data_IF_288691224662
#
_entry.id   IF_288691224662
#
_cell.length_a   1.000
_cell.length_b   1.000
_cell.length_c   1.000
_cell.angle_alpha   90.00
_cell.angle_beta   90.00
_cell.angle_gamma   90.00
#
_symmetry.space_group_name_H-M   'P 1'
#
loop_
_entity.id
_entity.type
_entity.pdbx_description
1 polymer ?
#
# COMPACT_ATOMS: atom_id res chain seq x y z
N UNK A 1 -3.63 21.38 20.17
CA UNK A 1 -4.81 20.97 19.68
C UNK A 1 -4.70 19.34 19.35
N UNK A 2 -5.31 18.75 19.91
CA UNK A 2 -5.38 17.00 19.50
C UNK A 2 -6.94 17.51 18.43
N UNK A 3 -6.40 17.01 16.99
CA UNK A 3 -7.27 17.35 15.71
C UNK A 3 -8.52 15.83 16.60
N UNK A 4 -9.92 16.66 16.91
CA UNK A 4 -11.11 15.25 16.71
C UNK A 4 -11.30 15.17 15.77
N UNK A 5 -11.55 13.94 15.41
CA UNK A 5 -11.65 13.04 14.28
C UNK A 5 -13.33 13.01 14.82
N UNK A 6 -13.89 13.20 13.69
CA UNK A 6 -15.69 13.32 13.85
C UNK A 6 -16.14 12.47 12.59
N UNK A 7 -16.59 11.71 12.71
CA UNK A 7 -17.06 10.93 11.33
C UNK A 7 -18.54 10.59 11.87
N UNK A 8 -19.66 11.11 11.21
CA UNK A 8 -21.27 10.24 11.33
C UNK A 8 -21.15 9.01 10.82
N UNK A 9 -20.45 8.33 10.22
CA UNK A 9 -20.73 7.19 9.44
C UNK A 9 -20.03 6.20 10.55
N UNK A 10 -18.93 6.49 11.38
CA UNK A 10 -18.35 6.04 12.21
C UNK A 10 -19.07 4.71 12.85
N UNK A 11 -18.02 3.51 12.65
CA UNK A 11 -19.54 2.42 12.87
C UNK A 11 -20.16 1.78 11.90
N UNK A 12 -20.56 2.53 10.88
CA UNK A 12 -21.55 2.22 10.03
C UNK A 12 -20.87 1.77 8.14
N UNK A 13 -19.92 2.83 8.21
CA UNK A 13 -19.39 2.52 6.56
C UNK A 13 -18.32 1.68 6.90
N UNK A 14 -17.90 1.07 6.01
CA UNK A 14 -16.93 -0.06 6.11
C UNK A 14 -15.45 0.08 5.70
N UNK A 15 -15.30 1.49 5.61
CA UNK A 15 -14.02 2.13 5.37
C UNK A 15 -13.09 2.42 5.99
N UNK A 16 -13.70 2.37 7.50
CA UNK A 16 -12.21 2.51 8.99
C UNK A 16 -13.69 2.02 9.80
N UNK A 17 -12.39 0.53 10.86
CA UNK A 17 -13.50 0.66 12.07
C UNK A 17 -13.68 1.75 13.03
N UNK A 18 -13.30 2.71 13.45
CA UNK A 18 -13.61 3.67 14.22
C UNK A 18 -13.22 5.07 14.33
N UNK A 19 -13.51 6.22 14.35
CA UNK A 19 -12.63 7.48 13.98
C UNK A 19 -13.08 8.30 15.22
N UNK A 20 -14.22 7.97 16.24
CA UNK A 20 -15.13 9.26 16.61
C UNK A 20 -14.09 8.53 18.29
N UNK A 21 -13.07 7.80 18.39
CA UNK A 21 -12.67 7.13 19.64
C UNK A 21 -11.35 7.82 19.67
N UNK A 22 -10.82 8.41 21.16
CA UNK A 22 -9.43 8.95 21.45
C UNK A 22 -8.61 8.30 20.78
N UNK A 23 -7.45 9.67 20.27
CA UNK A 23 -6.19 8.58 19.66
C UNK A 23 -5.49 8.07 20.41
N UNK A 24 -4.96 8.67 21.27
CA UNK A 24 -4.35 8.08 22.51
C UNK A 24 -4.85 6.25 22.91
N UNK A 25 -6.12 6.45 23.16
CA UNK A 25 -6.65 4.91 23.55
C UNK A 25 -6.43 3.90 22.32
N UNK A 26 -6.65 4.16 20.87
CA UNK A 26 -6.65 3.92 19.70
C UNK A 26 -4.48 3.35 19.54
N UNK A 27 -3.71 4.32 20.12
CA UNK A 27 -2.33 3.69 20.25
C UNK A 27 -2.12 2.72 21.19
N UNK A 28 -2.86 2.40 22.45
CA UNK A 28 -2.36 1.87 23.46
C UNK A 28 -2.94 0.34 22.68
N UNK A 29 -4.34 0.30 22.06
CA UNK A 29 -4.89 -0.77 21.97
C UNK A 29 -3.91 -1.15 20.31
N UNK A 30 -3.52 -0.58 19.68
CA UNK A 30 -2.30 -0.97 18.90
C UNK A 30 -0.89 -1.46 19.56
N UNK A 31 -0.48 -0.98 20.43
CA UNK A 31 0.98 -0.94 21.14
C UNK A 31 0.40 -2.90 21.88
N UNK A 32 -0.66 -2.81 22.17
CA UNK A 32 -1.28 -3.94 23.13
C UNK A 32 -0.86 -5.43 22.01
N UNK A 33 -1.76 -4.83 20.91
CA UNK A 33 -2.04 -5.91 19.48
C UNK A 33 -0.47 -6.26 19.30
N UNK A 34 0.51 -5.98 19.21
CA UNK A 34 1.89 -6.19 18.98
C UNK A 34 2.74 -6.43 19.67
N UNK A 35 2.69 -6.45 21.45
CA UNK A 35 2.58 -6.80 22.49
C UNK A 35 2.24 -8.35 22.26
N UNK A 36 0.65 -8.69 22.38
CA UNK A 36 0.12 -10.09 22.09
C UNK A 36 1.12 -11.26 21.38
N UNK A 37 1.35 -10.25 20.15
CA UNK A 37 1.80 -11.51 19.28
C UNK A 37 3.11 -11.65 19.48
N UNK A 38 4.31 -10.63 19.39
CA UNK A 38 5.21 -10.26 19.02
C UNK A 38 6.23 -9.87 20.77
N UNK A 39 5.55 -9.55 21.95
CA UNK A 39 6.47 -9.03 22.87
C UNK A 39 7.03 -10.45 23.49
N UNK A 40 7.03 -11.68 23.52
CA UNK A 40 7.91 -12.64 23.87
C UNK A 40 9.10 -13.09 23.18
N UNK A 41 9.45 -12.03 21.86
CA UNK A 41 10.60 -12.02 20.97
C UNK A 41 11.61 -10.77 21.41
N UNK A 42 11.31 -9.97 22.07
CA UNK A 42 11.91 -8.75 22.48
C UNK A 42 10.78 -7.77 23.07
N UNK A 43 12.08 -6.78 23.35
CA UNK A 43 11.31 -5.14 23.39
C UNK A 43 10.79 -4.73 22.47
N UNK A 44 9.59 -3.95 22.88
CA UNK A 44 8.71 -3.76 22.09
C UNK A 44 8.84 -1.99 22.60
N UNK A 45 8.97 -1.45 21.24
CA UNK A 45 9.14 0.02 21.45
C UNK A 45 7.70 1.56 21.40
N UNK A 46 7.55 2.68 22.06
CA UNK A 46 6.84 3.22 22.05
C UNK A 46 6.33 3.19 20.47
N UNK A 47 4.86 3.24 20.65
CA UNK A 47 4.34 3.06 19.17
C UNK A 47 5.07 4.62 18.61
N UNK A 48 5.08 4.57 17.12
CA UNK A 48 5.20 6.11 15.87
C UNK A 48 3.49 6.32 15.81
N UNK A 49 3.35 7.24 16.67
CA UNK A 49 2.15 8.34 16.14
C UNK A 49 2.07 8.55 14.92
N UNK A 50 0.91 8.86 14.07
CA UNK A 50 1.05 9.46 12.81
C UNK A 50 1.28 10.76 13.18
N UNK A 51 1.33 11.51 11.96
CA UNK A 51 1.55 12.74 12.04
C UNK A 51 0.07 13.45 11.72
N UNK A 52 -0.85 12.90 11.04
CA UNK A 52 -2.06 13.29 10.42
C UNK A 52 -3.23 12.83 10.91
N UNK A 53 -4.01 13.19 11.16
CA UNK A 53 -5.34 11.92 12.05
C UNK A 53 -6.06 12.08 10.73
N UNK A 54 -6.09 13.07 9.69
CA UNK A 54 -7.67 13.26 8.99
C UNK A 54 -6.39 13.72 7.64
N UNK A 55 -7.62 13.76 6.45
CA UNK A 55 -6.84 13.68 5.18
C UNK A 55 -5.77 13.18 4.82
N UNK A 56 -5.37 11.93 5.36
CA UNK A 56 -3.84 11.46 5.04
C UNK A 56 -4.32 10.18 4.06
N UNK A 57 -5.13 9.98 3.28
CA UNK A 57 -5.60 8.42 2.69
C UNK A 57 -5.30 9.35 1.50
N UNK A 58 -4.09 9.15 0.77
CA UNK A 58 -4.45 9.39 -0.59
C UNK A 58 -4.40 8.37 -1.85
N UNK A 59 -4.63 7.62 -1.03
CA UNK A 59 -5.48 6.14 -2.32
C UNK A 59 -7.35 5.97 -1.91
N UNK A 60 -7.94 6.31 -2.51
CA UNK A 60 -9.23 6.33 -2.53
C UNK A 60 -9.97 4.73 -3.43
N UNK A 61 -10.79 4.50 -2.75
CA UNK A 61 -11.55 3.14 -3.66
C UNK A 61 -13.00 3.51 -2.93
N UNK A 62 -14.22 3.51 -4.30
CA UNK A 62 -15.34 3.86 -3.77
C UNK A 62 -15.80 2.47 -4.71
N UNK A 63 -17.39 2.39 -4.43
CA UNK A 63 -18.18 1.34 -5.32
C UNK A 63 -18.88 2.25 -5.18
N UNK A 64 -19.79 2.13 -6.89
CA UNK A 64 -20.56 2.93 -7.49
C UNK A 64 -21.97 2.52 -7.28
N UNK A 65 -22.95 3.01 -6.92
CA UNK A 65 -24.28 2.31 -6.95
C UNK A 65 -25.39 3.27 -6.77
N UNK A 66 -26.62 2.67 -6.30
CA UNK A 66 -27.77 3.43 -6.53
C UNK A 66 -28.30 3.75 -4.53
N UNK A 67 -28.76 5.12 -4.18
CA UNK A 67 -29.88 4.98 -2.99
C UNK A 67 -31.22 4.55 -3.02
N UNK A 68 -31.97 4.64 -2.37
CA UNK A 68 -33.46 4.43 -2.42
C UNK A 68 -34.05 5.03 -3.31
N UNK A 69 -33.93 6.19 -3.32
CA UNK A 69 -34.70 6.88 -4.74
C UNK A 69 -33.66 7.43 -5.92
N UNK A 70 -33.02 6.14 -5.93
CA UNK A 70 -32.59 6.05 -7.66
C UNK A 70 -31.30 6.92 -7.88
N UNK A 71 -31.17 7.63 -7.08
CA UNK A 71 -29.80 8.31 -7.30
C UNK A 71 -28.25 7.84 -7.12
N UNK A 72 -27.57 8.25 -8.25
CA UNK A 72 -26.39 7.62 -8.25
C UNK A 72 -25.35 7.95 -6.73
N UNK A 73 -24.41 6.66 -6.26
CA UNK A 73 -24.29 7.44 -5.00
C UNK A 73 -22.80 6.59 -5.26
N UNK A 74 -21.70 6.95 -4.35
CA UNK A 74 -20.46 6.42 -4.31
C UNK A 74 -20.42 5.68 -2.85
N UNK A 75 -19.26 4.66 -2.24
CA UNK A 75 -19.54 4.66 -0.63
C UNK A 75 -18.81 3.37 -0.40
N UNK A 76 -19.17 2.60 0.81
CA UNK A 76 -18.38 1.58 0.92
C UNK A 76 -19.63 0.60 1.36
N UNK A 77 -19.02 -0.70 1.14
CA UNK A 77 -19.90 -1.44 1.82
C UNK A 77 -19.85 -1.63 3.52
N UNK A 78 -21.07 -1.74 3.95
CA UNK A 78 -20.94 -1.73 5.59
C UNK A 78 -20.08 -3.04 5.87
N UNK A 79 -19.62 -3.03 6.68
CA UNK A 79 -18.95 -4.15 7.46
C UNK A 79 -19.62 -5.44 7.48
N UNK A 80 -19.14 -6.58 6.56
CA UNK A 80 -19.82 -7.99 7.05
C UNK A 80 -21.38 -7.85 6.10
N UNK A 81 -21.47 -7.06 4.97
CA UNK A 81 -22.58 -7.05 4.35
C UNK A 81 -22.48 -6.15 2.67
N UNK A 82 -22.95 -6.81 1.80
CA UNK A 82 -23.37 -5.78 0.87
C UNK A 82 -23.57 -4.68 0.50
N UNK A 83 -24.54 -4.24 1.58
CA UNK A 83 -25.17 -2.55 1.46
C UNK A 83 -24.41 -2.13 1.46
N UNK A 84 -24.46 -1.15 0.12
CA UNK A 84 -23.53 0.00 -0.04
C UNK A 84 -23.95 1.07 0.99
N UNK A 85 -22.90 2.13 1.59
CA UNK A 85 -23.00 3.24 2.51
C UNK A 85 -22.78 4.08 1.51
N UNK A 86 -23.38 4.91 1.35
CA UNK A 86 -23.52 6.14 0.50
C UNK A 86 -22.45 7.42 1.64
N UNK A 87 -21.52 7.14 0.93
CA UNK A 87 -20.34 8.11 1.89
C UNK A 87 -20.07 9.87 0.92
N UNK A 88 -20.40 10.88 1.00
CA UNK A 88 -20.57 12.39 0.56
C UNK A 88 -18.85 13.21 0.57
N UNK A 89 -18.04 12.54 1.86
CA UNK A 89 -17.24 13.16 2.15
C UNK A 89 -16.53 11.82 3.18
N UNK A 90 -15.39 11.48 3.27
CA UNK A 90 -14.55 10.93 4.38
C UNK A 90 -13.36 11.77 4.92
N UNK A 91 -13.39 11.98 6.18
CA UNK A 91 -12.47 12.79 7.11
C UNK A 91 -11.11 12.17 6.99
N UNK A 92 -10.57 10.97 6.99
CA UNK A 92 -9.81 10.25 6.44
C UNK A 92 -9.08 9.97 5.03
N UNK A 93 -9.99 10.85 3.75
CA UNK A 93 -9.97 10.87 2.63
C UNK A 93 -9.05 12.52 2.00
N UNK A 94 -8.00 12.39 1.12
CA UNK A 94 -7.67 13.62 0.67
C UNK A 94 -9.22 14.45 0.12
N UNK A 95 -9.04 15.72 0.28
CA UNK A 95 -10.10 16.38 -0.01
C UNK A 95 -10.35 16.78 -1.68
N UNK A 96 -9.45 16.20 -2.75
CA UNK A 96 -9.13 16.73 -4.22
C UNK A 96 -9.99 15.14 -3.97
N UNK A 97 -9.61 14.05 -3.55
CA UNK A 97 -10.44 12.65 -3.82
C UNK A 97 -12.14 13.04 -3.64
N UNK A 98 -12.60 13.59 -2.64
CA UNK A 98 -13.44 13.84 -1.97
C UNK A 98 -14.51 14.72 -3.75
N UNK A 99 -13.68 15.69 -3.85
CA UNK A 99 -14.09 16.82 -4.93
C UNK A 99 -14.38 16.19 -6.93
N UNK A 100 -13.15 15.15 -7.00
CA UNK A 100 -13.37 14.40 -8.33
C UNK A 100 -14.26 13.60 -7.41
N UNK A 101 -15.17 12.68 -6.87
CA UNK A 101 -15.97 11.87 -6.53
C UNK A 101 -17.44 12.81 -6.73
N UNK A 102 -17.53 14.34 -6.04
CA UNK A 102 -18.69 14.83 -6.14
C UNK A 102 -19.27 15.25 -7.58
N UNK A 103 -17.84 15.39 -8.36
CA UNK A 103 -17.94 15.77 -10.27
C UNK A 103 -18.50 14.76 -10.60
N UNK A 104 -17.94 13.11 -10.39
CA UNK A 104 -18.46 11.94 -11.09
C UNK A 104 -19.83 11.83 -10.45
N UNK A 105 -20.53 11.51 -9.31
CA UNK A 105 -21.49 11.57 -8.68
C UNK A 105 -22.28 13.04 -9.57
N UNK A 106 -22.28 14.09 -9.73
CA UNK A 106 -23.08 14.84 -10.50
C UNK A 106 -23.32 14.78 -12.37
N UNK A 107 -21.85 14.33 -12.36
CA UNK A 107 -22.04 13.84 -14.21
C UNK A 107 -22.84 12.39 -14.55
N UNK A 108 -22.72 11.43 -13.46
CA UNK A 108 -23.47 10.16 -13.59
C UNK A 108 -24.87 10.45 -13.29
N UNK A 109 -25.43 10.79 -12.76
CA UNK A 109 -26.45 12.00 -12.66
C UNK A 109 -27.61 12.08 -13.56
N UNK A 110 -26.61 13.29 -14.17
CA UNK A 110 -26.59 14.11 -15.21
C UNK A 110 -27.09 13.49 -16.65
N UNK A 111 -26.01 12.51 -16.98
CA UNK A 111 -25.97 11.49 -18.29
C UNK A 111 -26.35 10.14 -18.20
N UNK A 112 -27.34 10.21 -17.05
CA UNK A 112 -27.29 9.05 -16.64
C UNK A 112 -26.87 7.70 -16.88
N UNK A 113 -25.89 7.72 -16.17
CA UNK A 113 -24.48 6.69 -16.34
C UNK A 113 -25.09 6.23 -15.37
N UNK A 114 -24.98 5.06 -15.58
CA UNK A 114 -25.74 3.69 -14.67
C UNK A 114 -24.39 3.08 -13.72
N UNK A 115 -24.82 2.54 -12.48
CA UNK A 115 -23.69 2.21 -11.57
C UNK A 115 -23.90 0.39 -11.92
N UNK A 116 -22.69 -0.26 -12.17
CA UNK A 116 -23.04 -1.56 -12.21
C UNK A 116 -23.60 -2.28 -11.07
N UNK A 117 -24.26 -3.56 -10.94
CA UNK A 117 -25.72 -3.68 -10.48
C UNK A 117 -24.67 -5.48 -10.31
N UNK A 118 -24.40 -6.33 -9.37
CA UNK A 118 -23.23 -7.35 -9.36
C UNK A 118 -24.34 -8.24 -9.15
N UNK A 119 -25.39 -8.27 -8.96
CA UNK A 119 -26.37 -9.29 -8.93
C UNK A 119 -27.11 -9.81 -10.32
N UNK A 120 -27.51 -8.55 -10.93
CA UNK A 120 -28.19 -8.22 -12.16
C UNK A 120 -26.82 -8.40 -13.47
N UNK A 121 -25.51 -8.34 -13.47
CA UNK A 121 -24.47 -7.92 -14.32
C UNK A 121 -24.96 -7.23 -15.18
N UNK A 122 -25.65 -5.66 -15.14
CA UNK A 122 -25.64 -4.95 -15.66
C UNK A 122 -25.59 -3.29 -15.37
N UNK A 123 -25.07 -2.18 -16.26
CA UNK A 123 -24.68 -1.19 -16.06
C UNK A 123 -22.99 -0.95 -16.55
N UNK A 124 -22.81 0.26 -16.12
CA UNK A 124 -21.57 0.53 -17.07
C UNK A 124 -19.98 1.03 -15.45
N UNK A 125 -20.37 2.03 -14.80
CA UNK A 125 -19.42 2.00 -13.65
C UNK A 125 -19.36 1.41 -12.07
N UNK A 126 -18.50 0.34 -11.73
CA UNK A 126 -18.54 -0.16 -11.18
C UNK A 126 -17.68 0.55 -9.47
N UNK A 127 -16.75 1.13 -10.19
CA UNK A 127 -15.87 1.16 -9.11
C UNK A 127 -15.10 2.34 -9.68
N UNK A 128 -14.76 3.63 -8.53
CA UNK A 128 -13.97 4.83 -9.18
C UNK A 128 -12.61 4.40 -8.06
N UNK A 129 -11.24 4.62 -8.45
CA UNK A 129 -10.26 4.58 -7.80
C UNK A 129 -9.84 6.09 -8.10
N UNK A 130 -9.13 6.58 -7.26
CA UNK A 130 -8.43 7.92 -6.93
C UNK A 130 -7.20 7.89 -6.10
N UNK A 131 -6.31 8.24 -7.21
CA UNK A 131 -4.51 8.59 -5.99
C UNK A 131 -4.13 10.26 -6.28
N UNK A 132 -3.95 10.20 -5.07
CA UNK A 132 -3.50 11.85 -4.89
C UNK A 132 -1.85 11.68 -4.35
N UNK A 133 -1.26 12.77 -5.17
CA UNK A 133 -0.04 12.89 -5.07
C UNK A 133 -0.13 14.20 -3.50
N UNK A 134 0.44 14.04 -2.52
CA UNK A 134 0.72 14.64 -1.36
C UNK A 134 1.79 15.90 -1.98
N UNK A 135 2.89 15.42 -2.44
CA UNK A 135 4.07 16.22 -3.06
C UNK A 135 3.36 17.45 -4.11
N UNK A 136 2.73 16.42 -5.28
CA UNK A 136 2.84 17.35 -6.44
C UNK A 136 1.26 18.04 -6.65
N UNK A 137 0.64 17.45 -5.60
CA UNK A 137 -0.81 17.99 -6.04
C UNK A 137 -1.60 17.33 -7.30
N UNK A 138 -0.68 16.70 -8.07
CA UNK A 138 -1.76 15.23 -9.34
C UNK A 138 -2.28 14.51 -8.58
N UNK A 139 -3.60 14.28 -9.55
CA UNK A 139 -4.22 13.52 -8.92
C UNK A 139 -4.76 12.28 -9.89
N UNK A 140 -4.81 11.28 -10.44
CA UNK A 140 -5.14 10.01 -11.15
C UNK A 140 -6.70 9.55 -10.74
N UNK A 141 -7.43 9.65 -11.83
CA UNK A 141 -8.73 8.94 -11.59
C UNK A 141 -8.65 7.70 -12.57
N UNK A 142 -8.85 6.90 -12.18
CA UNK A 142 -9.35 5.62 -12.28
C UNK A 142 -10.77 5.12 -12.31
N UNK A 143 -11.57 5.20 -13.80
CA UNK A 143 -12.81 4.44 -13.80
C UNK A 143 -13.02 2.88 -14.21
N UNK A 144 -13.51 2.48 -13.25
CA UNK A 144 -13.01 0.84 -13.00
C UNK A 144 -14.65 0.28 -13.88
N UNK A 145 -14.90 -0.37 -15.28
CA UNK A 145 -16.13 -0.62 -15.92
C UNK A 145 -16.19 -1.62 -16.28
N UNK A 146 -17.76 -2.68 -16.65
CA UNK A 146 -17.68 -3.64 -16.59
C UNK A 146 -17.80 -3.78 -18.12
N UNK A 147 -17.41 -3.17 -19.30
CA UNK A 147 -17.47 -2.84 -20.81
C UNK A 147 -16.71 -1.70 -21.05
N UNK A 148 -15.83 -2.08 -22.25
CA UNK A 148 -14.85 -0.87 -23.43
C UNK A 148 -15.56 0.51 -23.21
N UNK A 149 -16.92 0.25 -23.94
CA UNK A 149 -17.84 1.67 -24.31
C UNK A 149 -18.71 1.61 -23.15
N UNK A 150 -18.85 2.55 -22.53
CA UNK A 150 -20.24 2.97 -21.86
C UNK A 150 -20.81 4.76 -22.58
N UNK A 151 -21.41 4.99 -21.79
CA UNK A 151 -22.58 6.29 -22.35
C UNK A 151 -21.85 7.46 -21.69
N UNK A 152 -21.68 8.31 -22.50
CA UNK A 152 -21.08 9.79 -22.61
C UNK A 152 -19.25 9.87 -21.77
N UNK A 153 -18.88 8.49 -22.06
CA UNK A 153 -17.44 8.21 -21.47
C UNK A 153 -16.80 9.58 -21.68
N UNK A 154 -16.66 10.09 -22.64
CA UNK A 154 -15.83 11.72 -23.27
C UNK A 154 -16.57 12.44 -21.92
N UNK A 155 -17.75 12.71 -22.18
CA UNK A 155 -18.19 13.68 -21.20
C UNK A 155 -17.75 13.52 -20.03
N UNK A 156 -18.18 12.83 -19.18
CA UNK A 156 -17.85 12.79 -18.21
C UNK A 156 -15.87 12.80 -17.77
N UNK A 157 -15.22 12.28 -19.01
CA UNK A 157 -13.42 12.65 -19.06
C UNK A 157 -13.05 13.87 -18.58
N UNK A 158 -13.77 14.70 -19.34
CA UNK A 158 -13.82 16.19 -19.78
C UNK A 158 -14.51 16.83 -18.84
N UNK A 159 -15.75 16.31 -17.69
CA UNK A 159 -16.04 17.58 -16.53
C UNK A 159 -14.93 17.08 -15.38
N UNK A 160 -14.69 15.60 -15.53
CA UNK A 160 -13.47 15.21 -14.38
C UNK A 160 -12.49 16.58 -14.40
N UNK A 161 -11.87 16.63 -15.64
CA UNK A 161 -10.94 17.52 -15.51
C UNK A 161 -11.11 18.40 -15.44
N UNK A 162 -12.20 19.27 -16.34
CA UNK A 162 -12.68 20.88 -16.69
C UNK A 162 -12.68 21.00 -14.72
N UNK A 163 -13.10 20.46 -14.10
CA UNK A 163 -14.25 21.16 -12.57
C UNK A 163 -12.97 20.91 -11.52
N UNK A 164 -11.62 19.78 -12.20
CA UNK A 164 -11.09 19.62 -10.91
C UNK A 164 -9.53 19.26 -12.01
N UNK A 165 -8.80 20.99 -11.99
CA UNK A 165 -7.98 21.20 -12.69
C UNK A 165 -6.62 20.22 -12.32
N UNK A 166 -6.58 20.08 -10.88
CA UNK A 166 -5.42 19.05 -10.33
C UNK A 166 -5.26 17.35 -10.62
N UNK A 167 -6.61 17.02 -11.54
CA UNK A 167 -6.39 15.75 -12.23
C UNK A 167 -5.47 15.91 -13.48
N UNK A 168 -4.03 15.46 -13.32
CA UNK A 168 -3.77 14.83 -14.72
C UNK A 168 -3.41 13.82 -15.17
N UNK A 169 -4.36 12.74 -14.52
CA UNK A 169 -4.61 11.86 -15.69
C UNK A 169 -6.01 11.13 -15.16
N UNK A 170 -6.58 10.30 -16.17
CA UNK A 170 -7.42 9.81 -16.11
C UNK A 170 -7.72 8.79 -16.71
N UNK A 171 -7.70 7.35 -16.37
CA UNK A 171 -7.14 5.70 -16.94
C UNK A 171 -9.10 5.22 -16.71
N UNK A 172 -9.21 4.16 -17.71
CA UNK A 172 -10.32 3.19 -17.62
C UNK A 172 -9.95 1.86 -17.32
N UNK A 173 -10.38 1.21 -16.66
CA UNK A 173 -9.88 -0.10 -15.98
C UNK A 173 -11.34 -0.89 -16.78
N UNK A 174 -10.96 -2.10 -17.18
CA UNK A 174 -12.07 -2.97 -17.39
C UNK A 174 -12.22 -4.16 -16.83
N UNK A 175 -13.42 -4.22 -15.93
CA UNK A 175 -13.12 -5.50 -15.16
C UNK A 175 -14.90 -6.11 -14.75
N UNK A 176 -14.85 -7.47 -15.91
CA UNK A 176 -16.39 -7.80 -16.47
C UNK A 176 -16.34 -9.43 -15.34
N UNK A 177 -15.04 -9.53 -14.34
CA UNK A 177 -14.59 -10.74 -13.85
C UNK A 177 -16.11 -10.61 -12.75
N UNK A 178 -16.59 -11.75 -12.00
CA UNK A 178 -17.55 -11.99 -11.30
C UNK A 178 -16.86 -12.11 -9.54
N UNK A 179 -15.35 -11.25 -9.54
CA UNK A 179 -15.09 -11.31 -8.25
C UNK A 179 -15.07 -10.17 -7.86
N UNK A 180 -14.44 -10.52 -6.30
CA UNK A 180 -14.37 -9.19 -5.15
C UNK A 180 -13.24 -8.29 -5.48
N UNK A 181 -12.62 -8.67 -6.45
CA UNK A 181 -11.33 -7.94 -6.62
C UNK A 181 -11.32 -6.77 -7.79
N UNK A 182 -11.46 -5.84 -7.28
CA UNK A 182 -11.38 -4.65 -8.12
C UNK A 182 -10.71 -3.80 -8.96
N UNK A 183 -9.87 -4.03 -9.03
CA UNK A 183 -8.66 -4.24 -10.14
C UNK A 183 -7.12 -5.56 -10.23
N UNK A 184 -6.95 -6.25 -10.89
CA UNK A 184 -6.41 -7.29 -10.96
C UNK A 184 -5.24 -6.51 -12.03
N UNK A 185 -3.98 -7.29 -12.04
CA UNK A 185 -3.20 -6.89 -12.77
C UNK A 185 -2.92 -7.01 -14.50
N UNK A 186 -3.48 -7.88 -14.58
CA UNK A 186 -4.16 -8.25 -16.26
C UNK A 186 -5.32 -7.35 -16.65
N UNK A 187 -5.84 -6.41 -16.27
CA UNK A 187 -6.92 -5.69 -16.37
C UNK A 187 -6.64 -5.61 -17.78
N UNK A 188 -7.41 -4.97 -18.45
CA UNK A 188 -7.19 -4.00 -19.50
C UNK A 188 -7.26 -2.53 -19.28
N UNK A 189 -6.25 -1.75 -19.22
CA UNK A 189 -5.97 -0.21 -19.24
C UNK A 189 -6.15 0.52 -20.40
N UNK A 190 -7.19 1.56 -20.51
CA UNK A 190 -7.34 2.19 -21.40
C UNK A 190 -7.03 3.93 -20.81
N UNK A 191 -6.23 4.43 -21.82
CA UNK A 191 -5.75 6.02 -21.07
C UNK A 191 -6.63 6.55 -21.92
N UNK A 192 -7.44 7.67 -21.11
CA UNK A 192 -8.36 8.54 -21.43
C UNK A 192 -8.11 10.16 -21.14
N UNK A 193 -7.35 10.24 -20.02
CA UNK A 193 -6.09 11.77 -19.80
C UNK A 193 -5.43 11.83 -19.62
N UNK A 194 -4.07 12.49 -19.82
CA UNK A 194 -2.96 12.91 -18.91
C UNK A 194 -1.74 11.52 -19.75
N UNK A 195 -0.96 10.98 -18.60
CA UNK A 195 0.00 10.34 -18.56
C UNK A 195 -0.34 9.04 -18.11
N UNK A 196 -1.79 8.62 -17.62
CA UNK A 196 -1.86 6.95 -16.92
C UNK A 196 -0.62 6.80 -15.39
N UNK A 197 0.01 8.38 -15.29
CA UNK A 197 0.51 8.04 -13.92
C UNK A 197 0.41 9.29 -12.94
N UNK A 198 0.38 9.56 -12.03
CA UNK A 198 0.99 10.52 -11.17
C UNK A 198 2.64 10.22 -10.17
N UNK A 199 3.25 11.55 -9.88
CA UNK A 199 4.62 11.56 -9.52
C UNK A 199 4.29 12.06 -7.85
N UNK A 200 5.20 11.07 -7.20
CA UNK A 200 4.71 11.25 -5.48
C UNK A 200 6.41 11.48 -5.18
N UNK A 201 6.28 12.22 -4.10
CA UNK A 201 7.78 12.28 -3.21
C UNK A 201 7.48 11.79 -2.18
N UNK A 202 8.46 10.48 -1.97
CA UNK A 202 9.02 10.04 -0.35
C UNK A 202 10.58 9.80 -0.26
N UNK A 203 10.80 10.22 0.89
CA UNK A 203 12.08 10.26 1.09
C UNK A 203 13.25 11.35 0.49
N UNK A 204 12.37 12.40 0.07
CA UNK A 204 13.56 12.99 -0.98
C UNK A 204 13.67 12.04 -2.44
N UNK A 205 13.09 11.30 -2.89
CA UNK A 205 12.92 10.81 -3.90
C UNK A 205 11.68 11.04 -4.67
N UNK A 206 11.23 10.69 -5.76
CA UNK A 206 10.29 10.68 -7.26
C UNK A 206 10.11 9.35 -7.26
N UNK A 207 8.55 8.69 -7.13
CA UNK A 207 8.16 7.58 -7.63
C UNK A 207 6.75 8.06 -8.48
N UNK A 208 7.01 7.30 -9.73
CA UNK A 208 5.44 7.62 -11.03
C UNK A 208 4.71 6.31 -10.26
N UNK A 209 3.74 6.47 -10.10
CA UNK A 209 2.35 5.52 -9.51
C UNK A 209 1.17 5.36 -10.51
N UNK A 210 1.39 4.37 -11.31
CA UNK A 210 0.07 3.63 -11.90
C UNK A 210 -1.26 3.55 -11.26
N UNK A 211 -2.58 3.58 -11.72
CA UNK A 211 -3.58 3.09 -11.00
C UNK A 211 -3.47 1.69 -10.40
N UNK A 212 -2.88 0.87 -10.86
CA UNK A 212 -2.69 -0.92 -10.81
C UNK A 212 -1.32 -1.21 -9.29
N UNK A 213 -0.73 0.06 -9.35
CA UNK A 213 0.40 0.20 -8.43
C UNK A 213 0.27 -0.19 -7.42
N UNK A 214 0.99 -0.80 -6.35
CA UNK A 214 0.79 -0.69 -5.17
C UNK A 214 1.69 0.20 -4.40
N UNK A 215 1.31 1.36 -4.04
CA UNK A 215 2.14 2.31 -2.78
C UNK A 215 0.98 2.76 -1.60
N UNK A 216 1.64 3.10 -0.56
CA UNK A 216 1.52 3.28 0.64
C UNK A 216 0.29 4.19 -0.03
N UNK A 217 -0.38 4.07 1.29
CA UNK A 217 -2.09 5.38 1.20
C UNK A 217 -1.79 6.34 2.16
N UNK A 218 -1.37 6.14 3.29
CA UNK A 218 -0.56 7.47 3.64
C UNK A 218 1.02 8.26 3.80
N UNK A 219 1.23 8.46 2.46
CA UNK A 219 2.86 9.33 2.23
C UNK A 219 3.75 9.34 3.02
N UNK A 220 3.48 10.61 4.45
CA UNK A 220 4.11 11.21 5.94
C UNK A 220 3.87 9.96 6.42
N UNK A 221 3.09 9.33 6.46
CA UNK A 221 3.48 8.24 7.77
C UNK A 221 4.67 7.03 7.65
N UNK A 222 4.19 6.77 6.19
CA UNK A 222 5.56 5.74 5.45
C UNK A 222 6.85 6.33 4.84
N UNK A 223 7.33 7.92 4.78
CA UNK A 223 8.38 8.55 5.54
C UNK A 223 8.94 7.86 6.70
N UNK A 224 8.05 8.27 7.74
CA UNK A 224 8.44 7.34 8.99
C UNK A 224 9.20 6.05 9.10
N UNK A 225 8.15 5.37 8.45
CA UNK A 225 7.82 3.78 8.21
C UNK A 225 9.46 3.57 7.32
N UNK A 226 9.81 4.14 6.74
CA UNK A 226 11.01 3.67 5.91
C UNK A 226 12.48 4.32 6.48
N UNK A 227 12.21 5.51 6.71
CA UNK A 227 13.25 6.50 7.99
C UNK A 227 13.38 5.15 8.62
N UNK A 228 12.60 4.69 9.48
CA UNK A 228 12.81 3.84 10.78
C UNK A 228 13.71 2.86 10.24
N UNK A 229 13.20 1.75 8.94
CA UNK A 229 13.35 0.73 8.82
C UNK A 229 14.84 0.53 8.03
N UNK A 230 15.40 1.80 7.28
CA UNK A 230 16.67 2.40 6.97
C UNK A 230 17.99 2.46 8.32
N UNK A 231 17.07 3.42 9.37
CA UNK A 231 17.70 3.51 10.32
C UNK A 231 18.51 1.92 11.34
N UNK A 232 17.23 1.33 11.64
CA UNK A 232 17.64 -0.13 11.79
C UNK A 232 18.65 -0.93 11.23
N UNK A 233 18.18 -1.11 9.73
CA UNK A 233 19.62 -1.54 8.72
C UNK A 233 20.60 -1.27 8.97
N UNK A 234 21.16 -0.07 9.46
CA UNK A 234 22.32 0.67 9.16
C UNK A 234 22.72 0.13 7.74
N UNK A 235 22.67 0.60 6.70
CA UNK A 235 23.39 0.45 5.72
C UNK A 235 24.56 0.89 5.85
N UNK A 236 25.64 -0.58 5.22
CA UNK A 236 26.83 0.35 4.85
C UNK A 236 27.43 0.47 3.33
N UNK A 237 28.25 1.42 2.89
CA UNK A 237 28.32 1.38 1.01
C UNK A 237 28.95 0.00 0.85
N UNK A 238 29.31 -0.82 1.42
CA UNK A 238 29.70 -1.79 0.77
C UNK A 238 28.73 -3.01 1.04
N UNK A 239 27.28 -2.84 1.50
CA UNK A 239 26.77 -4.14 1.87
C UNK A 239 25.59 -4.17 0.28
N UNK A 240 25.41 -5.35 0.53
CA UNK A 240 24.48 -6.05 -0.79
C UNK A 240 23.36 -6.09 -0.19
N UNK A 241 22.10 -5.40 -0.50
CA UNK A 241 21.05 -5.66 -0.01
C UNK A 241 20.32 -6.41 -0.48
N UNK A 242 19.05 -7.10 -0.43
CA UNK A 242 17.59 -7.29 -1.07
C UNK A 242 16.23 -6.62 -0.41
N UNK A 243 15.92 -6.54 -1.53
CA UNK A 243 14.40 -6.23 -1.08
C UNK A 243 13.31 -6.94 -1.60
N UNK A 244 12.97 -7.93 -0.85
CA UNK A 244 12.10 -9.52 -1.50
C UNK A 244 10.91 -9.22 -1.97
N UNK A 245 10.22 -8.00 -1.90
CA UNK A 245 9.01 -7.76 -2.25
C UNK A 245 8.92 -6.37 -2.98
N UNK A 246 9.85 -6.05 -3.69
CA UNK A 246 9.68 -5.09 -4.37
C UNK A 246 8.93 -3.68 -4.64
N UNK A 247 7.90 -4.54 -5.01
CA UNK A 247 6.65 -3.93 -5.79
C UNK A 247 7.44 -2.77 -6.62
N UNK A 248 6.87 -1.19 -6.78
CA UNK A 248 7.67 -0.20 -7.37
C UNK A 248 9.06 0.28 -6.82
N UNK A 249 9.91 -0.43 -6.25
CA UNK A 249 11.33 -0.33 -5.96
C UNK A 249 11.48 0.69 -4.93
N UNK A 250 10.19 0.92 -3.93
CA UNK A 250 10.15 2.06 -2.59
C UNK A 250 11.43 1.95 -2.01
N UNK A 251 11.34 0.56 -1.75
CA UNK A 251 12.40 0.22 0.15
C UNK A 251 13.90 0.07 -0.97
N UNK A 252 14.03 -0.54 -2.00
CA UNK A 252 14.95 -0.97 -2.78
C UNK A 252 16.21 0.62 -3.19
N UNK A 253 15.19 1.35 -3.90
CA UNK A 253 15.79 2.59 -4.19
C UNK A 253 16.20 3.62 -2.96
N UNK A 254 14.84 3.51 -2.02
CA UNK A 254 15.54 4.63 -0.81
C UNK A 254 16.86 3.49 0.14
N UNK A 255 16.65 2.36 0.14
CA UNK A 255 18.16 1.82 0.59
C UNK A 255 19.37 2.14 -0.48
N UNK A 256 19.45 2.38 -1.55
CA UNK A 256 20.40 2.86 -2.40
C UNK A 256 20.95 3.95 -2.07
N UNK A 257 19.85 4.91 -2.02
CA UNK A 257 19.48 6.36 -1.23
C UNK A 257 20.36 6.50 0.05
N UNK A 258 20.72 6.03 0.80
CA UNK A 258 21.21 5.64 2.05
C UNK A 258 22.58 5.03 2.30
N UNK A 259 22.76 4.83 0.92
CA UNK A 259 24.71 4.43 0.35
C UNK A 259 24.78 3.03 0.18
N UNK A 260 23.48 2.48 0.18
CA UNK A 260 23.86 0.28 -0.55
C UNK A 260 25.03 0.60 -1.24
N UNK A 261 26.07 -0.48 -1.45
CA UNK A 261 26.58 -0.64 -2.39
C UNK A 261 26.04 -1.53 -3.63
N UNK A 262 25.05 -2.58 -3.22
CA UNK A 262 24.57 -2.77 -4.26
C UNK A 262 23.50 -3.30 -4.19
N UNK A 263 22.22 -3.12 -4.87
CA UNK A 263 20.82 -3.27 -4.23
C UNK A 263 20.02 -4.48 -5.16
N UNK A 264 19.50 -5.25 -5.12
CA UNK A 264 18.49 -5.90 -5.37
C UNK A 264 17.31 -6.07 -5.03
N UNK A 265 16.56 -5.74 -6.02
CA UNK A 265 14.95 -5.88 -5.79
C UNK A 265 14.47 -6.75 -6.55
N UNK A 266 13.50 -7.63 -5.59
CA UNK A 266 13.01 -9.10 -6.46
C UNK A 266 11.16 -8.40 -6.06
N UNK A 267 10.67 -8.66 -7.60
CA UNK A 267 9.13 -8.55 -7.12
C UNK A 267 8.29 -9.63 -8.60
N UNK A 268 7.42 -10.35 -7.99
CA UNK A 268 6.44 -11.12 -8.94
C UNK A 268 6.00 -10.60 -10.34
N UNK A 269 5.38 -9.49 -9.64
CA UNK A 269 4.78 -8.72 -10.73
C UNK A 269 5.22 -8.15 -12.07
N UNK A 270 5.55 -8.40 -12.86
CA UNK A 270 5.79 -7.74 -13.61
C UNK A 270 5.96 -6.39 -14.69
N UNK A 271 4.75 -5.30 -14.45
CA UNK A 271 4.49 -4.54 -14.40
C UNK A 271 5.23 -3.45 -12.83
N UNK A 272 4.70 -4.06 -11.65
CA UNK A 272 5.42 -3.30 -11.02
C UNK A 272 6.98 -3.23 -11.21
N UNK A 273 7.51 -4.29 -11.64
CA UNK A 273 9.17 -4.33 -12.05
C UNK A 273 9.33 -3.34 -12.79
N UNK A 274 8.20 -3.29 -13.85
CA UNK A 274 9.08 -1.83 -15.06
C UNK A 274 8.79 -0.48 -14.27
N UNK A 275 7.73 -0.25 -13.07
CA UNK A 275 7.82 0.71 -12.31
C UNK A 275 8.82 0.99 -11.54
N UNK A 276 9.57 -0.18 -11.33
CA UNK A 276 10.43 -0.05 -10.58
C UNK A 276 11.93 0.59 -11.38
N UNK A 277 12.19 -0.02 -12.27
CA UNK A 277 13.04 0.18 -13.16
C UNK A 277 13.14 1.66 -13.28
N UNK A 278 12.00 2.37 -14.06
CA UNK A 278 12.05 3.84 -14.03
C UNK A 278 11.89 4.86 -13.19
N UNK A 279 11.18 4.22 -11.62
CA UNK A 279 11.78 4.64 -10.56
C UNK A 279 13.39 5.01 -10.50
N UNK A 280 14.06 3.88 -9.95
CA UNK A 280 15.04 3.65 -10.04
C UNK A 280 16.18 4.48 -10.80
N UNK A 281 15.94 4.60 -12.37
CA UNK A 281 16.14 5.41 -13.41
C UNK A 281 15.59 7.19 -13.30
N UNK A 282 14.78 7.66 -12.53
CA UNK A 282 14.50 9.04 -12.82
C UNK A 282 14.94 9.30 -11.13
N UNK A 283 15.56 8.20 -10.49
CA UNK A 283 15.95 9.20 -8.77
C UNK A 283 17.77 8.90 -8.91
N UNK A 284 18.53 8.64 -10.66
CA UNK A 284 19.66 8.32 -10.31
C UNK A 284 20.02 7.09 -9.71
N UNK A 285 19.43 6.00 -9.69
CA UNK A 285 20.15 5.31 -8.55
C UNK A 285 20.64 3.48 -9.63
N UNK A 286 21.96 4.19 -10.06
CA UNK A 286 22.31 2.94 -10.17
C UNK A 286 22.54 1.60 -9.94
N UNK A 287 23.20 2.13 -9.33
CA UNK A 287 23.05 0.45 -8.07
C UNK A 287 21.72 -0.10 -7.85
N UNK A 288 20.82 0.08 -8.33
CA UNK A 288 19.57 -0.64 -8.31
C UNK A 288 19.67 -1.34 -9.36
N UNK A 289 19.16 -2.87 -9.42
CA UNK A 289 18.76 -3.51 -10.01
C UNK A 289 17.36 -4.51 -9.62
N UNK A 290 16.15 -4.73 -10.44
CA UNK A 290 14.85 -5.78 -10.26
C UNK A 290 15.18 -6.43 -10.99
N UNK A 291 14.48 -7.49 -10.41
CA UNK A 291 14.32 -8.79 -10.80
C UNK A 291 12.86 -9.49 -11.20
N UNK A 292 11.97 -9.65 -11.94
CA UNK A 292 10.88 -10.88 -12.12
C UNK A 292 11.23 -12.23 -11.94
N UNK A 293 10.61 -12.36 -10.59
CA UNK A 293 10.77 -13.30 -10.28
C UNK A 293 9.83 -13.83 -8.56
N UNK A 294 9.38 -14.64 -7.87
CA UNK A 294 9.49 -14.79 -7.37
C UNK A 294 10.48 -14.85 -6.06
N UNK A 295 10.65 -14.60 -4.71
CA UNK A 295 10.95 -14.10 -4.28
C UNK A 295 11.82 -15.42 -3.78
N UNK A 296 11.32 -16.25 -2.94
CA UNK A 296 11.78 -18.03 -2.72
C UNK A 296 12.46 -18.28 -3.35
N UNK A 297 12.31 -18.72 -5.34
CA UNK A 297 12.55 -19.03 -6.11
C UNK A 297 13.87 -18.51 -6.55
N UNK A 298 14.14 -17.18 -6.57
CA UNK A 298 15.24 -16.23 -6.63
C UNK A 298 16.41 -15.97 -5.49
N UNK A 299 15.92 -17.23 -4.21
CA UNK A 299 16.85 -16.77 -3.38
C UNK A 299 17.32 -18.25 -3.05
N UNK A 300 16.70 -19.01 -3.93
CA UNK A 300 17.70 -20.38 -3.36
C UNK A 300 18.63 -20.61 -5.19
N UNK A 301 17.61 -19.86 -5.94
CA UNK A 301 18.56 -20.03 -7.35
C UNK A 301 20.20 -18.52 -7.09
N UNK A 302 20.28 -17.99 -6.21
CA UNK A 302 20.86 -16.98 -5.62
C UNK A 302 21.68 -17.79 -4.44
N UNK A 303 21.67 -18.56 -4.03
CA UNK A 303 22.08 -19.56 -3.04
C UNK A 303 23.08 -20.55 -3.89
N UNK A 304 22.35 -20.97 -4.92
CA UNK A 304 23.15 -21.82 -5.80
C UNK A 304 24.54 -21.20 -6.34
N UNK A 305 24.26 -20.24 -6.73
CA UNK A 305 25.29 -19.21 -7.00
C UNK A 305 26.55 -19.10 -6.23
N UNK A 306 26.51 -18.96 -4.87
CA UNK A 306 27.14 -18.24 -4.05
C UNK A 306 26.94 -17.07 -3.63
N UNK A 307 25.91 -16.45 -4.25
CA UNK A 307 25.50 -15.05 -3.67
C UNK A 307 24.94 -14.96 -2.02
N UNK A 308 26.17 -13.74 -1.58
CA UNK A 308 25.68 -13.70 -0.63
C UNK A 308 24.82 -12.56 -0.23
N UNK A 309 23.96 -12.36 0.79
CA UNK A 309 23.91 -10.54 1.09
C UNK A 309 23.93 -10.23 2.53
N UNK A 310 24.16 -8.81 2.99
CA UNK A 310 24.49 -8.33 3.78
C UNK A 310 22.88 -8.12 5.14
N UNK A 311 22.13 -7.23 4.08
CA UNK A 311 20.68 -7.39 4.79
C UNK A 311 19.46 -8.09 3.75
N UNK A 312 18.46 -8.01 4.46
CA UNK A 312 17.49 -8.28 3.38
C UNK A 312 16.29 -7.42 4.21
N UNK A 313 15.47 -6.82 3.17
CA UNK A 313 14.30 -6.33 3.68
C UNK A 313 13.01 -7.27 3.49
N UNK A 314 12.09 -7.40 4.29
CA UNK A 314 10.93 -7.96 3.70
C UNK A 314 9.58 -6.90 3.86
N UNK A 315 8.84 -7.00 3.10
CA UNK A 315 7.34 -6.01 3.15
C UNK A 315 6.16 -7.62 2.41
N UNK A 316 6.13 -8.15 3.34
CA UNK A 316 5.27 -9.09 2.54
C UNK A 316 3.64 -9.00 2.69
N UNK A 317 3.20 -9.62 1.46
CA UNK A 317 1.30 -9.05 1.95
C UNK A 317 1.28 -9.63 3.72
N UNK A 318 -0.69 -9.44 3.54
CA UNK A 318 -0.83 -9.36 5.29
C UNK A 318 -0.82 -11.04 5.52
N UNK A 319 -0.93 -11.75 4.77
CA UNK A 319 -0.64 -13.35 5.39
C UNK A 319 0.86 -13.58 5.75
N UNK A 320 1.59 -12.61 5.88
CA UNK A 320 3.27 -12.77 5.95
C UNK A 320 3.86 -13.82 5.15
N UNK A 321 5.32 -13.80 5.45
CA UNK A 321 6.04 -14.40 4.94
C UNK A 321 5.76 -16.30 4.80
N UNK A 322 6.24 -16.91 3.64
CA UNK A 322 6.45 -18.73 3.45
C UNK A 322 7.26 -18.74 4.47
N UNK A 323 7.22 -20.32 4.72
CA UNK A 323 8.65 -20.94 5.76
C UNK A 323 9.40 -21.35 4.80
N UNK A 324 9.25 -21.63 3.12
CA UNK A 324 10.12 -21.73 2.38
C UNK A 324 11.03 -20.65 2.31
N UNK A 325 10.12 -19.68 2.11
CA UNK A 325 11.02 -17.98 1.76
C UNK A 325 12.29 -17.62 3.06
N UNK A 326 11.54 -17.95 4.30
CA UNK A 326 12.33 -17.74 5.27
C UNK A 326 13.58 -18.60 5.99
N UNK A 327 13.05 -19.51 5.49
CA UNK A 327 13.99 -20.94 5.49
C UNK A 327 15.21 -20.21 4.18
N UNK A 328 14.97 -20.19 2.91
CA UNK A 328 15.72 -19.67 1.90
C UNK A 328 16.96 -18.01 2.21
N UNK A 329 16.00 -17.20 3.02
CA UNK A 329 16.71 -16.43 3.15
C UNK A 329 17.53 -16.45 4.46
N UNK A 330 17.31 -17.13 5.38
CA UNK A 330 18.41 -17.52 6.41
C UNK A 330 19.70 -18.16 6.16
N UNK A 331 19.49 -18.93 5.01
CA UNK A 331 20.92 -19.54 4.43
C UNK A 331 21.31 -18.56 3.35
N UNK A 332 20.93 -17.61 3.85
CA UNK A 332 22.08 -16.22 2.36
C UNK A 332 23.26 -15.79 3.39
N UNK A 333 23.20 -16.06 4.86
CA UNK A 333 24.22 -15.51 5.44
C UNK A 333 23.94 -14.30 5.85
N UNK A 334 23.23 -13.42 5.44
CA UNK A 334 22.71 -12.01 5.62
C UNK A 334 22.87 -11.34 7.57
N UNK A 335 23.61 -10.74 7.86
CA UNK A 335 23.96 -9.90 9.03
C UNK A 335 22.70 -9.56 9.43
N UNK A 336 21.50 -8.77 8.39
CA UNK A 336 20.40 -8.46 9.51
C UNK A 336 19.08 -8.75 8.44
N UNK A 337 17.61 -9.09 9.51
CA UNK A 337 16.38 -8.92 8.32
C UNK A 337 15.89 -7.58 8.97
N UNK A 338 15.35 -7.17 8.04
CA UNK A 338 14.23 -6.31 8.11
C UNK A 338 13.43 -6.44 7.66
N UNK A 339 12.36 -6.78 8.58
CA UNK A 339 10.69 -7.41 8.45
C UNK A 339 9.86 -5.97 8.78
N UNK A 340 9.33 -5.46 7.54
CA UNK A 340 8.06 -4.84 8.20
C UNK A 340 6.84 -5.72 7.44
N UNK A 341 5.88 -5.40 8.03
CA UNK A 341 4.50 -5.90 8.28
C UNK A 341 3.08 -5.12 8.76
N UNK A 342 2.47 -5.49 8.28
CA UNK A 342 0.86 -4.69 8.57
C UNK A 342 0.22 -6.00 9.21
N UNK A 343 0.36 -6.72 9.98
CA UNK A 343 -0.17 -7.59 10.56
C UNK A 343 0.69 -8.25 11.63
N UNK A 344 0.33 -8.35 12.70
CA UNK A 344 1.06 -8.67 14.52
C UNK A 344 0.98 -10.09 14.12
N UNK A 345 -0.20 -11.09 13.90
CA UNK A 345 -0.77 -11.89 13.97
C UNK A 345 0.40 -12.73 13.23
N UNK A 346 0.86 -12.61 11.70
CA UNK A 346 1.57 -13.50 11.04
C UNK A 346 2.75 -13.28 11.31
N UNK A 347 3.46 -11.69 11.41
CA UNK A 347 4.30 -11.29 11.89
C UNK A 347 4.80 -12.14 13.14
N UNK A 348 3.84 -12.56 13.93
CA UNK A 348 4.54 -13.51 15.34
C UNK A 348 4.74 -14.91 15.03
N UNK A 349 3.71 -15.26 14.02
CA UNK A 349 4.08 -16.56 13.40
C UNK A 349 5.72 -16.67 12.66
N UNK A 350 6.24 -15.45 12.21
CA UNK A 350 7.08 -15.63 11.33
C UNK A 350 8.25 -15.44 12.03
N UNK A 351 8.08 -14.91 13.23
CA UNK A 351 9.18 -14.49 14.01
C UNK A 351 9.00 -15.62 14.85
N UNK A 352 8.34 -16.51 15.11
CA UNK A 352 8.48 -18.02 15.63
C UNK A 352 9.91 -18.55 15.09
N UNK A 353 9.35 -18.63 13.76
CA UNK A 353 10.12 -19.71 12.53
C UNK A 353 11.25 -19.44 12.71
N UNK A 354 11.50 -17.92 12.43
CA UNK A 354 13.02 -17.08 12.17
C UNK A 354 13.76 -17.61 13.56
N UNK A 355 13.36 -17.61 14.72
CA UNK A 355 13.81 -17.21 16.22
C UNK A 355 14.24 -18.45 16.49
N UNK A 356 13.50 -20.06 16.07
CA UNK A 356 13.49 -21.32 16.52
C UNK A 356 13.96 -22.42 15.58
N UNK A 357 14.01 -21.81 14.01
CA UNK A 357 14.91 -22.69 13.00
C UNK A 357 16.07 -22.05 12.47
N UNK A 358 16.04 -21.19 12.52
CA UNK A 358 17.15 -20.21 12.00
C UNK A 358 18.25 -19.50 12.58
N UNK A 359 19.63 -19.26 12.34
CA UNK A 359 20.42 -18.47 13.12
C UNK A 359 19.97 -16.96 13.94
N UNK A 360 19.00 -16.45 13.55
CA UNK A 360 18.34 -14.78 14.07
C UNK A 360 17.67 -14.98 15.02
N UNK A 361 18.19 -13.61 15.87
CA UNK A 361 17.62 -13.33 16.81
C UNK A 361 16.48 -12.06 16.67
N UNK A 362 15.71 -11.51 17.40
CA UNK A 362 14.90 -10.30 17.48
C UNK A 362 16.08 -8.67 17.79
N UNK A 363 16.09 -8.22 17.63
CA UNK A 363 17.42 -7.09 18.50
C UNK A 363 16.13 -6.06 18.64
N UNK A 364 14.96 -5.61 17.84
CA UNK A 364 13.92 -4.71 17.76
C UNK A 364 12.66 -4.33 17.30
N UNK A 365 12.25 -4.26 18.08
CA UNK A 365 10.76 -4.17 17.49
C UNK A 365 9.29 -2.40 17.75
N UNK A 366 9.63 -2.36 16.26
CA UNK A 366 8.94 -0.61 16.65
C UNK A 366 7.78 -0.62 16.02
N UNK A 367 6.65 -0.42 16.44
CA UNK A 367 5.55 -0.29 15.68
C UNK A 367 5.15 1.56 15.24
N UNK A 368 4.36 0.90 14.01
CA UNK A 368 4.52 2.40 13.88
C UNK A 368 2.59 2.84 13.05
N UNK A 369 1.81 3.95 13.41
CA UNK A 369 0.49 3.94 13.41
C UNK A 369 0.63 4.53 11.92
N UNK A 370 0.39 3.66 11.27
CA UNK A 370 0.16 3.96 9.29
C UNK A 370 -1.15 4.44 9.42
N UNK A 371 -2.60 3.80 9.95
CA UNK A 371 -3.70 4.20 9.72
C UNK A 371 -4.63 3.89 10.93
N UNK A 372 -4.68 5.65 11.45
CA UNK A 372 -5.12 6.40 12.15
C UNK A 372 -7.36 6.32 11.95
N UNK A 373 -7.44 5.78 13.08
CA UNK A 373 -9.10 5.40 12.51
C UNK A 373 -9.27 3.44 12.18
N UNK A 374 -8.09 3.02 12.36
CA UNK A 374 -8.30 1.69 12.67
C UNK A 374 -7.60 0.68 13.75
N UNK A 375 -8.45 0.41 14.42
CA UNK A 375 -7.55 0.14 15.85
C UNK A 375 -7.03 -1.76 15.80
N UNK A 376 -6.93 -2.31 14.43
CA UNK A 376 -6.41 -3.75 14.03
C UNK A 376 -5.41 -3.23 13.46
N UNK A 377 -5.05 -2.52 12.51
CA UNK A 377 -4.28 -1.94 11.96
C UNK A 377 -2.78 -1.57 12.28
N UNK A 378 -2.03 -2.15 12.69
CA UNK A 378 -0.77 -1.36 13.09
C UNK A 378 0.44 -1.97 11.97
N UNK A 379 1.67 -1.06 11.08
CA UNK A 379 2.86 -1.43 10.83
C UNK A 379 3.58 -1.90 11.66
N UNK A 380 4.22 -2.84 11.74
CA UNK A 380 5.52 -3.34 12.93
C UNK A 380 6.81 -3.29 11.93
N UNK A 381 7.77 -2.59 11.87
CA UNK A 381 9.70 -2.98 11.70
C UNK A 381 9.85 -3.37 12.81
N UNK A 382 10.95 -4.26 12.45
CA UNK A 382 11.21 -5.45 13.11
C UNK A 382 12.67 -5.71 12.54
N UNK A 383 13.62 -5.51 13.74
CA UNK A 383 15.26 -6.17 12.90
C UNK A 383 15.28 -7.15 13.92
N UNK A 384 15.87 -8.15 12.91
CA UNK A 384 16.52 -9.37 13.45
C UNK A 384 18.19 -9.32 13.19
N UNK A 385 18.67 -9.83 13.91
CA UNK A 385 20.23 -10.10 13.88
C UNK A 385 20.96 -12.02 13.81
N UNK A 386 21.84 -11.88 13.13
CA UNK A 386 22.29 -13.49 13.05
C UNK A 386 22.95 -13.49 14.30
N UNK A 387 23.01 -14.65 14.79
CA UNK A 387 23.73 -15.13 16.22
C UNK A 387 24.22 -16.32 15.94
N UNK A 388 25.28 -15.61 15.76
CA UNK A 388 26.21 -17.37 15.38
C UNK A 388 26.69 -18.10 16.00
N UNK A 389 26.03 -17.99 17.64
CA UNK A 389 26.12 -19.02 18.56
C UNK A 389 25.42 -20.03 18.67
N UNK A 390 24.44 -19.94 17.48
CA UNK A 390 23.33 -21.02 17.53
C UNK A 390 23.72 -21.75 15.70
N UNK A 391 24.79 -21.83 15.69
CA UNK A 391 25.39 -22.43 14.46
C UNK A 391 25.82 -23.89 14.93
N UNK A 392 25.21 -24.54 15.91
CA UNK A 392 26.20 -25.74 16.42
C UNK A 392 24.91 -26.95 16.36
#
# INVERSE_FOLDING_TARGET
MREKRWCPLSGVCGGCDSTNGSYSTELIMKEELVRKYCGRFGRINDIIPSPSLTRFRCKVQVVCGRDRDGKFITGQYRKGSHKLIGVRSCVLEDGRATAVLQTVRQMAQRFNIAPYDEDRRTGDLRHILIRVSHATGETLVALVTAAKDFPHRADLVSAIHQKNPFVSSVVQIINNRDTNMVIETDDEEILLYGRGYITEELCGLRFDISAKSFFQTNPEQTENLYRTAMKLARIRSTDRVLDAYSGTGTIAITAAREGAGEVIGVESNPRAVKDAVRNAAMNGAENVRFVNDDASKYLKEARRRGEKFDIIFLDPPRAGSTEEFLAAASKTGAEGIVYISCNPETLGRDLRYLTRFTPYRVLEIQPVDMFPGSGEHVETVVLLGRDDSKED
#
